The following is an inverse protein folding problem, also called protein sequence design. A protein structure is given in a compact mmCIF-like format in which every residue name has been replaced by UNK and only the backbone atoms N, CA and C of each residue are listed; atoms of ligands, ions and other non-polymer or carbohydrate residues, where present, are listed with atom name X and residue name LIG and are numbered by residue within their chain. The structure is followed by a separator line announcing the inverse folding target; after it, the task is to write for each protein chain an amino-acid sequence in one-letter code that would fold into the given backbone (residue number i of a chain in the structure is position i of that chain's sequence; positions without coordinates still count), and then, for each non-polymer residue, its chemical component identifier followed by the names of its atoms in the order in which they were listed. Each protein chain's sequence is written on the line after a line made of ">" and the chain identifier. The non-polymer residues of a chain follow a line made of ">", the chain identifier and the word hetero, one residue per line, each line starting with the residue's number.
data_IF_235777895021
#
_entry.id   IF_235777895021
#
_cell.length_a   1.000
_cell.length_b   1.000
_cell.length_c   1.000
_cell.angle_alpha   90.00
_cell.angle_beta   90.00
_cell.angle_gamma   90.00
#
_symmetry.space_group_name_H-M   'P 1'
#
loop_
_entity.id
_entity.type
_entity.pdbx_description
1 polymer ?
#
# COMPACT_ATOMS: atom_id res chain seq x y z
N UNK A 1 -7.76 -9.89 -7.43
CA UNK A 1 -7.51 -10.89 -7.47
C UNK A 1 -8.00 -11.68 -5.76
N UNK A 2 -7.91 -12.60 -4.96
CA UNK A 2 -8.46 -12.49 -3.83
C UNK A 2 -8.02 -11.59 -2.78
N UNK A 3 -8.55 -11.13 -2.13
CA UNK A 3 -8.06 -10.20 -1.27
C UNK A 3 -6.40 -10.58 -0.13
N UNK A 4 -6.68 -11.96 -0.04
CA UNK A 4 -6.24 -12.74 0.84
C UNK A 4 -4.32 -12.70 0.18
N UNK A 5 -4.36 -12.52 -1.19
CA UNK A 5 -2.87 -12.50 -2.07
C UNK A 5 -2.43 -10.97 -1.25
N UNK A 6 -3.39 -9.85 -1.56
CA UNK A 6 -2.99 -8.47 -1.32
C UNK A 6 -2.33 -8.04 -0.17
N UNK A 7 -3.16 -8.75 0.67
CA UNK A 7 -2.81 -9.01 2.50
C UNK A 7 -1.55 -9.45 2.96
N UNK A 8 -1.19 -10.71 2.04
CA UNK A 8 0.06 -11.91 2.27
C UNK A 8 1.29 -10.84 1.70
N UNK A 9 1.39 -10.13 0.39
CA UNK A 9 2.20 -9.51 -0.02
C UNK A 9 2.61 -8.16 0.70
N UNK A 10 1.13 -7.36 1.51
CA UNK A 10 1.65 -6.40 2.01
C UNK A 10 1.92 -6.84 3.50
N UNK A 11 2.30 -7.94 3.84
CA UNK A 11 2.77 -8.48 5.25
C UNK A 11 4.32 -8.21 5.10
N UNK A 12 4.86 -9.60 3.95
CA UNK A 12 5.79 -9.87 3.61
C UNK A 12 7.10 -8.78 3.75
N UNK A 13 6.14 -7.75 2.52
CA UNK A 13 6.71 -6.43 2.65
C UNK A 13 6.87 -5.25 4.04
N UNK A 14 6.36 -5.13 4.65
CA UNK A 14 6.14 -4.94 6.06
C UNK A 14 7.16 -5.38 7.08
N UNK A 15 7.16 -6.70 6.71
CA UNK A 15 8.42 -7.15 7.76
C UNK A 15 9.47 -7.54 7.05
N UNK A 16 9.57 -7.46 5.43
CA UNK A 16 11.17 -7.03 5.05
C UNK A 16 11.61 -5.52 5.16
N UNK A 17 10.76 -4.55 4.98
CA UNK A 17 11.25 -3.28 5.01
C UNK A 17 11.48 -3.02 6.46
N UNK A 18 10.62 -3.72 7.38
CA UNK A 18 11.19 -3.48 9.07
C UNK A 18 12.49 -4.25 9.41
N UNK A 19 12.70 -5.68 8.49
CA UNK A 19 14.25 -5.98 8.48
C UNK A 19 14.77 -5.26 8.31
N UNK A 20 15.10 -4.69 6.83
CA UNK A 20 16.18 -3.90 6.42
C UNK A 20 16.70 -2.62 7.05
N UNK A 21 15.70 -2.14 8.01
CA UNK A 21 15.33 -0.67 7.90
C UNK A 21 14.82 -1.03 9.77
N UNK A 22 14.80 -1.73 10.22
CA UNK A 22 14.53 -1.71 11.66
C UNK A 22 15.28 -0.91 12.65
N UNK A 23 16.56 -0.30 12.61
CA UNK A 23 17.04 0.81 13.56
C UNK A 23 16.70 2.04 13.27
N UNK A 24 16.53 2.22 11.88
CA UNK A 24 16.26 3.63 11.40
C UNK A 24 14.94 4.18 11.50
N UNK A 25 13.65 3.46 10.75
CA UNK A 25 12.31 3.89 10.50
C UNK A 25 11.03 3.54 11.26
N UNK A 26 11.08 2.35 11.92
CA UNK A 26 10.34 1.70 12.89
C UNK A 26 10.09 1.51 14.24
N UNK A 27 10.13 3.20 14.74
CA UNK A 27 9.94 2.94 16.25
C UNK A 27 8.85 1.57 17.28
N UNK A 28 9.47 1.27 18.34
CA UNK A 28 8.77 -0.17 18.53
C UNK A 28 7.57 0.52 18.96
N UNK A 29 6.93 1.28 19.17
CA UNK A 29 5.49 2.20 19.45
C UNK A 29 4.52 2.34 18.07
N UNK A 30 5.02 2.62 16.67
CA UNK A 30 4.42 2.06 15.64
C UNK A 30 4.43 1.34 14.60
N UNK A 31 5.33 0.25 15.31
CA UNK A 31 5.41 -0.77 14.42
C UNK A 31 3.55 -1.52 14.52
N UNK A 32 2.86 -1.97 15.18
CA UNK A 32 1.81 -2.08 15.32
C UNK A 32 0.60 -1.54 14.27
N UNK A 33 1.12 -0.03 14.86
CA UNK A 33 -0.14 0.58 14.28
C UNK A 33 0.36 0.70 12.76
N UNK A 34 1.81 0.84 12.23
CA UNK A 34 2.17 0.69 10.73
C UNK A 34 1.75 -0.52 10.30
N UNK A 35 1.71 -2.00 10.58
CA UNK A 35 1.17 -2.96 10.37
C UNK A 35 0.06 -3.01 9.73
N UNK A 36 -0.86 -2.62 11.01
CA UNK A 36 -2.20 -2.48 10.78
C UNK A 36 -2.82 -1.66 9.54
N UNK A 37 -2.10 -0.03 9.53
CA UNK A 37 -2.35 0.45 8.84
C UNK A 37 -1.81 0.12 7.15
N UNK A 38 -0.78 -0.32 6.78
CA UNK A 38 -0.45 -1.08 5.84
C UNK A 38 -1.24 -2.24 4.95
N UNK A 39 -1.89 -2.85 6.07
CA UNK A 39 -3.15 -4.10 5.59
C UNK A 39 -3.93 -3.58 5.08
N UNK A 40 -4.75 -2.95 5.99
CA UNK A 40 -5.81 -1.91 5.85
C UNK A 40 -6.03 -1.10 4.69
N UNK A 41 -4.96 -0.23 4.08
CA UNK A 41 -4.74 0.19 2.94
C UNK A 41 -4.41 -1.06 1.77
N UNK A 42 -4.05 -2.00 2.22
CA UNK A 42 -3.51 -2.65 0.83
C UNK A 42 -4.62 -3.43 0.38
N UNK A 43 -5.41 -3.65 1.14
CA UNK A 43 -7.36 -3.98 0.62
C UNK A 43 -8.53 -2.93 1.01
N UNK A 44 -7.97 -1.20 0.65
CA UNK A 44 -8.75 0.09 0.99
C UNK A 44 -9.00 -0.04 -0.84
N UNK A 45 -8.40 -0.43 -1.74
CA UNK A 45 -9.02 -0.32 -3.18
C UNK A 45 -10.05 -1.30 -3.52
N UNK A 46 -10.52 -2.31 -3.37
CA UNK A 46 -11.23 -3.50 -3.17
C UNK A 46 -12.23 -2.71 -2.70
N UNK A 47 -12.37 -2.26 -1.45
CA UNK A 47 -13.33 -1.55 -0.20
C UNK A 47 -14.05 -0.98 -1.04
N UNK A 48 -13.10 0.37 -1.56
CA UNK A 48 -13.52 1.64 -2.45
C UNK A 48 -14.61 0.94 -3.71
N UNK A 49 -13.94 0.11 -4.33
CA UNK A 49 -14.15 0.03 -5.67
C UNK A 49 -14.52 -1.33 -5.52
N UNK A 50 -15.81 -2.28 -4.82
CA UNK A 50 -15.92 -3.16 -4.64
C UNK A 50 -15.54 -4.33 -6.71
N UNK A 51 -14.85 -5.68 -6.26
CA UNK A 51 -15.26 -6.09 -8.04
C UNK A 51 -16.32 -6.87 -8.07
N UNK A 52 -17.16 -6.11 -9.19
CA UNK A 52 -18.42 -6.19 -9.47
C UNK A 52 -18.27 -7.49 -10.62
N UNK A 53 -16.97 -7.09 -11.81
CA UNK A 53 -16.63 -8.21 -12.93
C UNK A 53 -15.73 -8.09 -13.06
N UNK A 54 -15.10 -8.73 -13.80
CA UNK A 54 -13.62 -9.08 -13.84
C UNK A 54 -12.86 -7.66 -14.99
N UNK A 55 -14.07 -6.74 -15.02
CA UNK A 55 -13.41 -5.59 -16.74
C UNK A 55 -14.03 -4.64 -15.75
N UNK A 56 -14.77 -4.52 -14.40
CA UNK A 56 -15.06 -3.21 -13.77
C UNK A 56 -13.91 -2.76 -12.85
N UNK A 57 -12.71 -1.97 -13.53
CA UNK A 57 -11.73 -1.53 -12.58
C UNK A 57 -12.13 0.12 -13.24
N UNK A 58 -12.11 1.02 -12.43
CA UNK A 58 -12.29 2.65 -12.59
C UNK A 58 -11.17 3.32 -11.27
N UNK A 59 -11.71 4.62 -10.81
CA UNK A 59 -10.68 5.11 -10.67
C UNK A 59 -9.69 4.36 -9.56
N UNK A 60 -10.04 3.93 -8.72
CA UNK A 60 -9.08 3.74 -7.57
C UNK A 60 -8.69 2.82 -7.57
N UNK A 61 -8.50 1.39 -8.92
CA UNK A 61 -7.62 0.70 -9.62
C UNK A 61 -6.86 1.27 -10.79
N UNK A 62 -6.40 3.02 -10.99
CA UNK A 62 -6.08 3.10 -12.38
C UNK A 62 -5.13 3.61 -12.20
N UNK A 63 -4.26 3.81 -13.21
CA UNK A 63 -2.58 4.35 -13.48
C UNK A 63 -2.65 5.69 -12.93
N UNK A 64 -3.69 6.29 -12.86
CA UNK A 64 -3.97 7.78 -12.39
C UNK A 64 -3.29 7.74 -10.54
N UNK A 65 -4.46 6.68 -10.43
CA UNK A 65 -4.61 6.62 -9.01
C UNK A 65 -3.38 6.03 -8.17
N UNK A 66 -2.09 5.46 -9.29
CA UNK A 66 -1.03 4.86 -8.71
C UNK A 66 0.23 5.68 -8.63
N UNK A 67 0.40 6.75 -9.89
CA UNK A 67 0.55 7.95 -9.13
C UNK A 67 0.63 8.97 -7.77
N UNK A 68 -0.84 9.14 -7.82
CA UNK A 68 -1.00 10.01 -6.90
C UNK A 68 -0.53 9.35 -5.49
N UNK A 69 -0.67 7.83 -5.68
CA UNK A 69 -0.03 7.04 -3.77
C UNK A 69 1.11 6.97 -4.01
N UNK A 70 1.79 7.00 -5.13
CA UNK A 70 3.15 7.15 -5.39
C UNK A 70 3.72 8.17 -4.77
N UNK A 71 3.38 9.68 -5.19
CA UNK A 71 3.51 10.74 -4.59
C UNK A 71 3.31 10.82 -2.85
N UNK A 72 2.04 10.27 -2.65
CA UNK A 72 1.67 10.05 -0.95
C UNK A 72 3.00 9.13 -0.75
N UNK A 73 3.55 8.13 -1.45
CA UNK A 73 4.54 7.06 -0.50
C UNK A 73 5.43 8.30 -0.26
N UNK A 74 5.93 9.08 -1.12
CA UNK A 74 7.21 10.13 -1.15
C UNK A 74 6.73 11.15 -0.27
N UNK A 75 5.87 11.93 -0.05
CA UNK A 75 5.84 12.72 1.03
C UNK A 75 5.57 11.69 2.22
N UNK A 76 5.18 10.81 2.62
CA UNK A 76 4.67 10.32 3.76
C UNK A 76 6.29 9.66 4.09
N UNK A 77 7.05 9.31 3.51
CA UNK A 77 8.48 9.17 3.61
C UNK A 77 9.32 10.42 3.87
N UNK A 78 9.25 11.48 3.27
CA UNK A 78 9.71 12.62 3.74
C UNK A 78 9.05 13.19 5.10
N UNK A 79 7.69 13.04 6.03
CA UNK A 79 7.48 13.53 6.95
C UNK A 79 7.71 12.29 7.80
N UNK A 80 7.89 11.08 7.77
CA UNK A 80 8.37 10.22 7.83
C UNK A 80 10.23 10.73 9.09
N UNK A 81 11.09 11.12 8.26
CA UNK A 81 12.50 11.37 7.93
C UNK A 81 12.78 12.58 9.10
N UNK A 82 11.14 13.59 9.02
CA UNK A 82 11.29 14.76 9.98
C UNK A 82 10.84 14.06 11.40
N UNK A 83 9.61 13.70 11.56
CA UNK A 83 8.91 14.16 12.41
C UNK A 83 9.01 11.97 13.54
N UNK A 84 9.65 11.59 12.34
CA UNK A 84 9.81 9.84 13.05
C UNK A 84 8.32 9.10 13.19
N UNK A 85 7.36 10.02 12.22
CA UNK A 85 6.08 8.78 11.84
C UNK A 85 6.24 8.57 10.52
N UNK A 86 5.65 7.47 10.12
CA UNK A 86 5.68 6.55 8.93
C UNK A 86 4.54 6.14 8.72
N UNK A 87 3.34 6.56 9.52
CA UNK A 87 2.05 6.42 9.15
C UNK A 87 1.91 6.37 7.84
N UNK A 88 1.87 7.45 7.62
CA UNK A 88 1.30 7.77 5.92
C UNK A 88 2.27 7.31 4.54
N UNK A 89 3.34 7.19 4.65
CA UNK A 89 4.14 6.45 3.92
C UNK A 89 3.28 4.45 4.21
N UNK A 90 3.23 3.93 5.77
CA UNK A 90 3.19 2.55 5.45
C UNK A 90 1.80 2.63 4.94
N UNK A 91 0.94 3.55 5.15
CA UNK A 91 -0.70 3.62 4.26
C UNK A 91 -0.95 3.83 2.87
N UNK A 92 0.36 4.37 2.33
CA UNK A 92 0.73 4.67 1.00
C UNK A 92 1.46 3.39 0.08
N UNK A 93 1.91 2.69 1.01
CA UNK A 93 3.02 1.49 0.64
C UNK A 93 1.31 0.01 0.57
N UNK A 94 0.65 0.21 1.36
CA UNK A 94 -0.68 -1.15 1.33
C UNK A 94 -0.96 -0.33 0.17
N UNK A 95 -1.18 0.45 -0.49
CA UNK A 95 -2.14 1.04 -0.79
C UNK A 95 -1.24 0.66 -2.73
N UNK A 96 -0.29 1.13 -2.35
CA UNK A 96 0.47 0.80 -3.73
C UNK A 96 0.90 -0.78 -4.50
N UNK A 97 1.21 -1.77 -3.07
CA UNK A 97 0.93 -3.29 -3.27
C UNK A 97 0.04 -3.54 -3.83
N UNK A 98 -0.96 -3.26 -3.44
CA UNK A 98 -2.24 -3.70 -4.27
C UNK A 98 -2.44 -3.07 -5.80
N UNK A 99 -1.84 -1.85 -6.22
CA UNK A 99 -1.98 -1.41 -7.40
C UNK A 99 -0.44 -1.81 -8.35
N UNK A 100 0.15 -2.47 -7.59
CA UNK A 100 1.68 -2.72 -8.54
C UNK A 100 1.27 -4.23 -8.60
N UNK A 101 -0.07 -5.50 -8.09
CA UNK A 101 -0.03 -6.40 -8.23
C UNK A 101 -1.30 -6.45 -9.44
N UNK A 102 -2.16 -5.23 -9.49
CA UNK A 102 -3.08 -4.92 -10.06
C UNK A 102 -2.45 -4.67 -11.41
N UNK A 103 -1.42 -4.02 -11.67
CA UNK A 103 -0.33 -3.35 -13.08
C UNK A 103 0.68 -4.89 -13.58
N UNK A 104 0.66 -5.88 -12.84
CA UNK A 104 1.30 -7.04 -13.14
C UNK A 104 0.09 -7.93 -13.65
N UNK A 105 -1.16 -8.27 -13.70
CA UNK A 105 -2.09 -9.17 -13.84
C UNK A 105 -2.43 -8.58 -15.33
N UNK A 106 -2.56 -9.73 -16.18
CA UNK A 106 -3.18 -9.84 -17.80
C UNK A 106 -3.93 -8.56 -18.09
N UNK A 107 -4.94 -8.53 -17.33
CA UNK A 107 -5.93 -6.96 -16.77
C UNK A 107 -4.98 -5.35 -16.78
N UNK A 108 -4.20 -5.51 -16.56
CA UNK A 108 -3.19 -4.61 -15.86
C UNK A 108 -4.33 -3.57 -14.81
N UNK A 109 -3.84 -2.31 -15.24
CA UNK A 109 -4.38 -0.99 -14.74
C UNK A 109 -4.98 -0.30 -15.97
N UNK A 110 -6.37 0.17 -15.25
CA UNK A 110 -6.67 1.47 -17.18
C UNK A 110 -5.98 2.34 -16.42
N UNK A 111 -6.10 3.02 -17.77
CA UNK A 111 -5.28 4.29 -18.09
C UNK A 111 -5.98 5.52 -17.72
#
# INVERSE_FOLDING_TARGET
>A
MRNQVHLLTAFALFLLITYLFAAEYVPSKQFVINLVVMLVCAVLPDILEPPTSRWHRAFFHSKRCLKCVLVLAIVGWAIGMQSGNYTLLFAALGYLVHLLEDATTKAGLPS
#
